data_IF_928599959617
#
_entry.id   IF_928599959617
#
_cell.length_a   1.000
_cell.length_b   1.000
_cell.length_c   1.000
_cell.angle_alpha   90.00
_cell.angle_beta   90.00
_cell.angle_gamma   90.00
#
_symmetry.space_group_name_H-M   'P 1'
#
loop_
_entity.id
_entity.type
_entity.pdbx_description
1 polymer ?
#
# COMPACT_ATOMS: atom_id res chain seq x y z
N UNK A 1 11.81 -2.08 8.24
CA UNK A 1 12.39 -1.71 9.60
C UNK A 1 12.02 -2.63 10.56
N UNK A 2 10.81 -3.13 10.43
CA UNK A 2 10.28 -4.76 11.28
C UNK A 2 11.71 -5.21 11.96
N UNK A 3 11.81 -5.79 10.80
CA UNK A 3 13.52 -6.98 10.74
C UNK A 3 13.93 -6.29 11.65
N UNK A 4 14.51 -5.19 11.75
CA UNK A 4 16.01 -4.36 12.33
C UNK A 4 15.12 -4.62 13.87
N UNK A 5 14.17 -3.86 14.14
CA UNK A 5 13.87 -3.91 15.21
C UNK A 5 13.47 -4.96 16.16
N UNK A 6 12.60 -5.82 15.67
CA UNK A 6 12.78 -7.11 16.19
C UNK A 6 13.85 -7.69 16.00
N UNK A 7 14.94 -7.89 15.30
CA UNK A 7 16.28 -8.52 15.54
C UNK A 7 16.97 -8.04 16.82
N UNK A 8 17.12 -6.28 17.27
CA UNK A 8 17.32 -5.86 17.83
C UNK A 8 16.54 -6.45 19.15
N UNK A 9 15.62 -6.42 19.31
CA UNK A 9 14.97 -6.56 20.41
C UNK A 9 15.39 -8.54 20.93
N UNK A 10 15.75 -9.12 19.95
CA UNK A 10 15.74 -10.24 20.23
C UNK A 10 17.43 -10.73 20.69
N UNK A 11 18.35 -9.70 20.34
CA UNK A 11 19.71 -9.50 20.63
C UNK A 11 19.92 -9.51 22.13
N UNK A 12 19.11 -7.84 22.61
CA UNK A 12 19.44 -7.53 23.49
C UNK A 12 18.46 -7.99 25.02
N UNK A 13 17.14 -8.56 24.69
CA UNK A 13 15.71 -8.61 25.83
C UNK A 13 15.35 -10.11 25.33
N UNK A 14 15.98 -11.24 24.47
CA UNK A 14 15.85 -12.67 24.42
C UNK A 14 14.16 -12.82 24.17
N UNK A 15 13.53 -11.65 23.41
CA UNK A 15 12.22 -11.77 23.36
C UNK A 15 11.93 -13.09 22.62
N UNK A 16 11.04 -14.35 23.46
CA UNK A 16 10.39 -14.95 22.33
C UNK A 16 9.19 -14.72 21.40
N UNK A 17 9.54 -15.39 20.26
CA UNK A 17 8.79 -14.84 19.31
C UNK A 17 9.42 -14.23 17.80
N UNK A 18 10.33 -12.93 18.44
CA UNK A 18 10.84 -12.21 17.66
C UNK A 18 11.63 -12.92 16.87
N UNK A 19 12.13 -14.13 16.66
CA UNK A 19 12.79 -14.87 15.15
C UNK A 19 11.93 -15.12 13.89
N UNK A 20 10.84 -14.90 14.20
CA UNK A 20 9.51 -15.25 13.27
C UNK A 20 9.67 -14.10 12.07
N UNK A 21 10.41 -12.65 12.85
CA UNK A 21 10.47 -12.02 11.21
C UNK A 21 11.53 -12.16 10.79
N UNK A 22 12.62 -13.31 11.18
CA UNK A 22 13.58 -13.29 10.43
C UNK A 22 13.32 -14.12 8.72
N UNK A 23 12.17 -15.06 8.86
CA UNK A 23 12.09 -15.81 7.91
C UNK A 23 11.17 -14.39 6.95
N UNK A 24 11.75 -14.88 5.56
CA UNK A 24 10.86 -13.79 4.43
C UNK A 24 9.47 -14.00 3.83
N UNK A 25 8.97 -15.19 4.66
CA UNK A 25 7.69 -15.98 4.30
C UNK A 25 7.19 -15.08 4.89
N UNK A 26 7.14 -15.15 6.06
CA UNK A 26 6.34 -14.16 7.37
C UNK A 26 6.17 -12.93 6.53
N UNK A 27 7.31 -12.02 6.48
CA UNK A 27 7.52 -10.64 6.50
C UNK A 27 6.51 -10.98 5.06
N UNK A 28 6.95 -11.20 4.04
CA UNK A 28 5.98 -11.07 3.08
C UNK A 28 4.16 -11.87 3.03
N UNK A 29 3.95 -12.48 3.53
CA UNK A 29 2.46 -12.94 4.10
C UNK A 29 2.15 -11.98 4.68
N UNK A 30 2.48 -11.12 5.58
CA UNK A 30 1.78 -10.09 6.60
C UNK A 30 1.91 -9.09 5.86
N UNK A 31 3.32 -8.59 5.06
CA UNK A 31 3.03 -7.35 3.90
C UNK A 31 1.65 -7.17 2.81
N UNK A 32 1.80 -8.66 2.00
CA UNK A 32 0.52 -9.04 1.56
C UNK A 32 -1.06 -8.36 2.29
N UNK A 33 -1.00 -9.01 3.96
CA UNK A 33 -2.58 -9.19 4.54
C UNK A 33 -2.41 -7.35 4.63
N UNK A 34 -1.37 -7.40 5.26
CA UNK A 34 -1.11 -5.52 5.55
C UNK A 34 -1.46 -4.54 4.34
N UNK A 35 -1.42 -4.79 3.24
CA UNK A 35 -1.63 -4.20 1.62
C UNK A 35 -3.04 -4.33 1.23
N UNK A 36 -3.34 -5.60 1.25
CA UNK A 36 -5.43 -5.69 1.43
C UNK A 36 -5.94 -5.37 1.84
N UNK A 37 -5.41 -5.16 3.33
CA UNK A 37 -6.41 -4.14 4.72
C UNK A 37 -6.23 -2.78 4.38
N UNK A 38 -4.97 -2.41 3.58
CA UNK A 38 -4.90 -0.74 3.46
C UNK A 38 -5.45 -0.63 2.16
N UNK A 39 -5.86 -1.43 0.71
CA UNK A 39 -6.66 -0.99 -0.03
C UNK A 39 -8.11 -1.45 0.14
N UNK A 40 -8.61 -2.43 0.91
CA UNK A 40 -9.87 -2.72 0.93
C UNK A 40 -10.82 -1.62 2.15
N UNK A 41 -9.82 -0.91 3.22
CA UNK A 41 -10.62 -0.27 4.31
C UNK A 41 -10.03 1.38 4.11
N UNK A 42 -9.09 1.89 3.39
CA UNK A 42 -9.15 3.11 2.70
C UNK A 42 -9.29 3.35 1.38
N UNK A 43 -9.33 2.32 0.39
CA UNK A 43 -9.82 2.48 -0.69
C UNK A 43 -11.16 3.33 -0.61
N UNK A 44 -12.64 3.02 -0.44
CA UNK A 44 -14.21 3.95 -0.37
C UNK A 44 -13.68 5.09 0.40
N UNK A 45 -12.93 5.27 1.68
CA UNK A 45 -12.64 6.86 1.78
C UNK A 45 -11.73 7.55 0.80
N UNK A 46 -10.40 7.07 0.27
CA UNK A 46 -9.89 8.11 -0.70
C UNK A 46 -11.03 8.13 -1.91
N UNK A 47 -11.52 7.22 -2.24
CA UNK A 47 -12.16 7.54 -3.47
C UNK A 47 -13.25 8.77 -3.50
N UNK A 48 -13.93 8.61 -2.45
CA UNK A 48 -14.79 10.03 -1.91
C UNK A 48 -14.12 11.25 -1.40
N UNK A 49 -12.83 11.49 -1.06
CA UNK A 49 -11.93 12.36 -0.46
C UNK A 49 -11.10 13.11 -2.08
N UNK A 50 -11.35 11.77 -3.12
CA UNK A 50 -10.72 12.16 -4.22
C UNK A 50 -12.00 12.93 -5.26
N UNK A 51 -13.36 12.31 -5.19
CA UNK A 51 -14.37 12.90 -5.56
C UNK A 51 -14.99 14.63 -5.35
N UNK A 52 -14.44 14.64 -4.00
CA UNK A 52 -15.02 15.85 -3.17
C UNK A 52 -13.87 16.60 -3.74
N UNK A 53 -12.69 16.84 -3.73
CA UNK A 53 -11.48 17.38 -4.54
C UNK A 53 -11.81 17.46 -6.05
N UNK A 54 -12.78 17.31 -6.46
CA UNK A 54 -12.97 17.55 -7.51
C UNK A 54 -11.74 17.29 -8.82
N UNK A 55 -11.18 15.63 -8.32
CA UNK A 55 -9.74 15.46 -9.43
C UNK A 55 -10.82 14.64 -10.49
N UNK A 56 -11.82 14.72 -11.12
CA UNK A 56 -12.86 13.89 -11.74
C UNK A 56 -12.15 14.50 -13.26
N UNK A 57 -12.15 13.64 -14.25
CA UNK A 57 -12.09 13.48 -15.38
C UNK A 57 -13.09 14.59 -16.14
N UNK A 58 -12.96 15.94 -17.02
CA UNK A 58 -13.09 16.57 -17.85
C UNK A 58 -13.69 15.68 -18.83
N UNK A 59 -14.94 15.14 -19.20
CA UNK A 59 -15.27 13.79 -20.06
C UNK A 59 -15.69 15.35 -21.45
N UNK A 60 -14.58 14.92 -22.67
CA UNK A 60 -14.68 15.63 -23.73
C UNK A 60 -15.68 14.88 -24.52
N UNK A 61 -17.12 15.51 -25.04
CA UNK A 61 -17.91 14.82 -25.83
C UNK A 61 -17.23 14.02 -26.98
N UNK A 62 -17.41 12.99 -27.37
CA UNK A 62 -16.55 12.15 -28.16
C UNK A 62 -18.19 11.47 -28.88
N UNK A 63 -18.84 11.23 -28.49
CA UNK A 63 -20.49 11.02 -29.39
C UNK A 63 -20.20 10.10 -29.10
N UNK A 64 -19.49 9.37 -28.02
CA UNK A 64 -19.36 7.72 -27.68
C UNK A 64 -20.36 6.66 -26.88
N UNK A 65 -21.13 5.71 -27.31
CA UNK A 65 -21.75 5.11 -26.42
C UNK A 65 -21.38 4.74 -25.10
N UNK A 66 -21.62 5.14 -23.80
CA UNK A 66 -21.05 4.90 -22.56
C UNK A 66 -20.15 5.92 -22.27
N UNK A 67 -20.11 7.35 -22.75
CA UNK A 67 -19.37 8.18 -22.73
C UNK A 67 -19.30 9.18 -21.16
N UNK A 68 -20.71 8.89 -20.99
CA UNK A 68 -21.35 9.49 -19.91
C UNK A 68 -21.19 9.14 -18.75
N UNK A 69 -21.13 7.08 -18.51
CA UNK A 69 -20.59 6.58 -17.68
C UNK A 69 -19.82 6.70 -16.35
N UNK A 70 -19.10 7.42 -17.27
CA UNK A 70 -17.43 7.67 -16.81
C UNK A 70 -17.17 8.98 -16.24
N UNK A 71 -18.45 9.46 -16.44
CA UNK A 71 -18.29 10.78 -15.99
C UNK A 71 -18.39 10.80 -14.72
N UNK A 72 -17.56 11.49 -13.79
CA UNK A 72 -17.44 11.40 -12.26
C UNK A 72 -16.89 10.52 -11.63
N UNK A 73 -16.07 9.53 -12.44
CA UNK A 73 -14.86 8.44 -11.94
C UNK A 73 -13.80 9.54 -11.70
N UNK A 74 -13.17 9.51 -9.98
CA UNK A 74 -12.22 9.91 -9.34
C UNK A 74 -10.64 9.49 -9.94
N UNK A 75 -10.18 10.36 -10.73
CA UNK A 75 -8.54 10.15 -11.30
C UNK A 75 -7.71 10.37 -10.65
N UNK A 76 -6.60 9.49 -10.14
CA UNK A 76 -5.71 9.28 -9.13
C UNK A 76 -6.24 8.28 -8.55
N UNK A 77 -6.24 6.88 -8.75
CA UNK A 77 -6.72 6.00 -7.80
C UNK A 77 -5.46 5.38 -7.66
N UNK A 78 -4.65 5.47 -8.26
CA UNK A 78 -3.08 4.66 -8.30
C UNK A 78 -2.24 5.38 -6.97
N UNK A 79 -2.84 6.43 -6.19
CA UNK A 79 -1.83 6.81 -4.58
C UNK A 79 -2.27 5.66 -3.94
N UNK A 80 -3.85 4.95 -3.93
CA UNK A 80 -3.94 4.07 -3.03
C UNK A 80 -2.86 3.18 -3.09
N UNK A 81 -3.01 2.66 -4.57
CA UNK A 81 -2.03 1.35 -4.50
C UNK A 81 -0.95 1.52 -4.19
N UNK A 82 -0.10 3.05 -4.71
CA UNK A 82 1.38 3.50 -4.17
C UNK A 82 1.35 3.39 -2.65
N UNK A 83 0.51 3.42 -1.96
CA UNK A 83 0.14 4.09 -0.86
C UNK A 83 0.74 2.31 0.05
N UNK A 84 -0.86 1.55 -0.52
CA UNK A 84 -1.13 0.22 -0.52
C UNK A 84 0.66 -0.54 -0.47
N UNK A 85 1.32 -0.48 -1.58
CA UNK A 85 2.71 -0.83 -1.69
C UNK A 85 3.73 -0.51 -0.74
N UNK A 86 3.95 0.58 -0.63
CA UNK A 86 5.43 0.99 0.33
C UNK A 86 4.73 1.27 1.45
N UNK A 87 3.90 1.70 2.28
CA UNK A 87 3.61 0.95 3.61
C UNK A 87 4.11 -0.23 4.49
N UNK A 88 3.80 -1.10 3.13
CA UNK A 88 3.90 -2.56 3.99
C UNK A 88 5.53 -2.99 3.61
N UNK A 89 6.09 -2.72 2.62
CA UNK A 89 7.16 -3.03 2.04
C UNK A 89 8.39 -1.87 3.09
N UNK A 90 8.13 -0.62 3.47
CA UNK A 90 9.15 0.05 4.24
C UNK A 90 8.60 -0.80 5.68
N UNK A 91 7.80 -1.26 6.26
CA UNK A 91 7.91 -1.67 7.39
C UNK A 91 8.29 -3.35 7.51
N UNK A 92 8.12 -4.44 6.89
CA UNK A 92 8.35 -5.45 6.41
C UNK A 92 9.62 -5.69 5.92
N UNK A 93 9.59 -5.17 4.47
CA UNK A 93 11.29 -5.27 3.92
C UNK A 93 12.44 -4.91 4.80
N UNK A 94 13.11 -5.56 4.17
CA UNK A 94 15.15 -5.57 4.59
C UNK A 94 15.47 -3.83 3.77
N UNK A 95 15.14 -2.47 4.56
CA UNK A 95 15.42 -1.18 3.36
C UNK A 95 17.10 -1.52 2.85
N UNK A 96 17.63 -2.36 3.51
CA UNK A 96 19.17 -1.73 2.99
C UNK A 96 19.39 -3.14 1.64
N UNK A 97 18.05 -3.28 1.05
CA UNK A 97 18.17 -4.72 -0.15
C UNK A 97 18.26 -3.44 -1.51
N UNK A 98 18.91 -3.51 -2.52
CA UNK A 98 19.22 -2.27 -3.61
C UNK A 98 17.84 -2.52 -4.44
N UNK A 99 17.29 -3.95 -4.00
CA UNK A 99 16.02 -4.05 -4.88
C UNK A 99 14.57 -3.12 -4.02
N UNK A 100 14.48 -2.83 -3.08
CA UNK A 100 13.78 -2.27 -2.17
C UNK A 100 14.43 -0.65 -2.26
N UNK A 101 15.52 -0.28 -2.30
CA UNK A 101 15.81 1.42 -2.41
C UNK A 101 15.43 1.56 -4.00
N UNK A 102 15.61 0.43 -4.72
CA UNK A 102 15.23 1.26 -6.22
C UNK A 102 13.69 1.09 -6.46
N UNK A 103 12.77 1.02 -5.83
CA UNK A 103 11.19 0.80 -5.87
C UNK A 103 10.69 2.01 -6.00
#
# INVERSE_FOLDING_TARGET
MLYHLFTYLREHFSLPGAGVFYFITFRTAMAIVLSLVISLVYGKRMIQYLHRKQIGETVRDLGLEGEKQKKGTPTMGGIIIIAAILIPTLLFARIENVYILLM
#
